data_IF_653025501350
#
_entry.id   IF_653025501350
#
_cell.length_a   1.000
_cell.length_b   1.000
_cell.length_c   1.000
_cell.angle_alpha   90.00
_cell.angle_beta   90.00
_cell.angle_gamma   90.00
#
_symmetry.space_group_name_H-M   'P 1'
#
loop_
_entity.id
_entity.type
_entity.pdbx_description
1 polymer ?
#
# COMPACT_ATOMS: atom_id res chain seq x y z
N UNK A 1 -12.14 -87.71 8.99
CA UNK A 1 -10.81 -87.95 10.06
C UNK A 1 -9.79 -87.33 8.78
N UNK A 2 -9.27 -86.13 9.60
CA UNK A 2 -8.91 -85.62 10.93
C UNK A 2 -8.73 -84.40 10.34
N UNK A 3 -8.99 -83.32 11.41
CA UNK A 3 -8.51 -81.59 11.01
C UNK A 3 -7.48 -80.90 10.69
N UNK A 4 -7.24 -80.26 10.00
CA UNK A 4 -6.49 -79.12 10.65
C UNK A 4 -6.60 -77.66 10.35
N UNK A 5 -5.75 -76.83 11.35
CA UNK A 5 -6.37 -75.95 12.58
C UNK A 5 -6.39 -74.65 11.58
N UNK A 6 -6.96 -73.46 12.43
CA UNK A 6 -7.68 -71.93 12.21
C UNK A 6 -6.26 -71.78 12.08
N UNK A 7 -6.38 -70.71 11.73
CA UNK A 7 -5.33 -69.52 11.77
C UNK A 7 -5.87 -67.71 11.48
N UNK A 8 -6.19 -67.18 12.06
CA UNK A 8 -6.89 -65.99 11.80
C UNK A 8 -5.45 -64.96 11.02
N UNK A 9 -6.16 -64.44 10.31
CA UNK A 9 -5.30 -63.71 9.38
C UNK A 9 -6.84 -62.30 9.05
N UNK A 10 -6.34 -61.29 9.63
CA UNK A 10 -6.65 -60.09 9.57
C UNK A 10 -6.53 -59.65 8.32
N UNK A 11 -7.59 -58.67 8.21
CA UNK A 11 -7.65 -58.09 6.54
C UNK A 11 -6.37 -57.23 6.31
N UNK A 12 -5.41 -56.97 5.83
CA UNK A 12 -4.49 -55.35 5.84
C UNK A 12 -4.73 -54.76 5.66
N UNK A 13 -4.07 -53.58 7.19
CA UNK A 13 -4.77 -52.36 7.08
C UNK A 13 -4.65 -51.79 5.52
N UNK A 14 -5.63 -51.01 5.17
CA UNK A 14 -5.05 -49.51 4.28
C UNK A 14 -4.59 -48.65 4.74
N UNK A 15 -2.88 -48.60 4.49
CA UNK A 15 -2.44 -47.54 4.90
C UNK A 15 -2.58 -46.62 3.77
N UNK A 16 -3.35 -45.97 3.64
CA UNK A 16 -3.18 -44.39 3.47
C UNK A 16 -2.52 -43.85 3.56
N UNK A 17 -1.03 -43.90 2.79
CA UNK A 17 0.00 -42.90 3.17
C UNK A 17 -0.45 -41.61 3.19
N UNK A 18 -0.92 -40.42 4.03
CA UNK A 18 -1.69 -39.28 3.97
C UNK A 18 -0.13 -39.05 4.12
N UNK A 19 0.47 -38.50 2.63
CA UNK A 19 1.15 -37.39 2.19
C UNK A 19 0.76 -36.11 3.34
N UNK A 20 1.27 -35.30 4.16
CA UNK A 20 0.68 -34.33 4.55
C UNK A 20 1.83 -33.20 3.86
N UNK A 21 0.75 -32.10 3.39
CA UNK A 21 1.30 -31.72 1.95
C UNK A 21 2.19 -30.60 2.77
N UNK A 22 3.76 -30.88 2.45
CA UNK A 22 5.01 -30.03 2.92
C UNK A 22 4.78 -28.67 3.14
N UNK A 23 4.31 -27.94 4.05
CA UNK A 23 4.22 -26.30 3.85
C UNK A 23 5.42 -26.01 4.17
N UNK A 24 5.64 -25.09 3.25
CA UNK A 24 6.47 -24.09 2.44
C UNK A 24 7.29 -23.33 4.08
N UNK A 25 8.34 -23.64 4.25
CA UNK A 25 9.08 -23.25 5.66
C UNK A 25 8.79 -21.77 6.17
N UNK A 26 8.48 -20.78 4.76
CA UNK A 26 8.56 -19.81 4.77
C UNK A 26 7.36 -19.66 3.73
N UNK A 27 5.89 -18.92 4.07
CA UNK A 27 4.56 -18.57 3.33
C UNK A 27 3.83 -18.36 4.05
N UNK A 28 2.92 -17.31 3.63
CA UNK A 28 1.39 -17.32 4.08
C UNK A 28 0.71 -18.70 4.08
N UNK A 29 0.57 -19.15 6.11
CA UNK A 29 -0.41 -20.13 6.44
C UNK A 29 -1.73 -20.50 5.92
N UNK A 30 -2.03 -21.09 4.95
CA UNK A 30 -3.40 -21.58 4.48
C UNK A 30 -4.32 -21.18 5.69
N UNK A 31 -5.15 -20.55 5.48
CA UNK A 31 -6.05 -20.55 6.64
C UNK A 31 -6.99 -21.67 6.74
N UNK A 32 -7.74 -22.33 8.01
CA UNK A 32 -8.59 -23.18 8.05
C UNK A 32 -9.99 -23.16 7.62
N UNK A 33 -10.44 -23.99 6.67
CA UNK A 33 -12.35 -23.69 6.62
C UNK A 33 -13.27 -22.80 7.78
N UNK A 34 -12.49 -23.43 8.65
CA UNK A 34 -13.99 -23.05 9.90
C UNK A 34 -13.02 -21.81 10.87
N UNK A 35 -12.10 -20.69 10.00
CA UNK A 35 -11.69 -20.02 10.80
C UNK A 35 -11.87 -18.70 9.29
N UNK A 36 -11.81 -19.04 8.26
CA UNK A 36 -12.28 -18.18 6.95
C UNK A 36 -13.13 -17.02 7.13
N UNK A 37 -15.00 -17.56 7.27
CA UNK A 37 -15.48 -16.52 7.92
C UNK A 37 -15.33 -15.51 8.41
N UNK A 38 -14.31 -15.54 9.49
CA UNK A 38 -14.14 -14.66 10.44
C UNK A 38 -12.34 -14.22 10.17
N UNK A 39 -11.84 -14.41 9.41
CA UNK A 39 -10.68 -14.23 9.14
C UNK A 39 -10.51 -12.69 8.45
N UNK A 40 -9.59 -11.84 9.34
CA UNK A 40 -9.30 -10.89 8.68
C UNK A 40 -7.79 -10.48 7.84
N UNK A 41 -7.76 -10.37 6.95
CA UNK A 41 -6.72 -10.69 5.92
C UNK A 41 -5.54 -9.60 6.67
N UNK A 42 -3.93 -10.29 6.54
CA UNK A 42 -2.85 -9.18 7.25
C UNK A 42 -2.95 -8.13 5.91
N UNK A 43 -2.57 -6.96 7.02
CA UNK A 43 -2.77 -5.35 6.03
C UNK A 43 -1.60 -5.59 5.23
N UNK A 44 -1.24 -5.48 4.14
CA UNK A 44 -0.60 -5.34 2.91
C UNK A 44 0.17 -4.28 2.80
N UNK A 45 1.11 -3.92 2.46
CA UNK A 45 2.45 -2.92 2.72
C UNK A 45 1.69 -2.07 1.29
N UNK A 46 1.54 -0.77 1.31
CA UNK A 46 0.54 -0.28 0.32
C UNK A 46 1.45 1.40 0.65
N UNK A 47 2.42 1.81 -0.85
CA UNK A 47 3.24 2.40 -0.68
C UNK A 47 2.45 4.12 -1.37
N UNK A 48 2.55 5.12 -0.36
CA UNK A 48 2.10 5.99 0.09
C UNK A 48 1.95 6.63 -0.99
N UNK A 49 2.80 6.83 -2.45
CA UNK A 49 2.73 7.43 -3.61
C UNK A 49 1.81 6.81 -4.07
N UNK A 50 0.83 5.18 -4.12
CA UNK A 50 0.24 4.54 -4.74
C UNK A 50 -1.37 5.23 -3.78
N UNK A 51 -1.48 5.62 -2.80
CA UNK A 51 -2.42 6.27 -2.28
C UNK A 51 -2.44 7.63 -3.01
N UNK A 52 -1.74 8.39 -2.71
CA UNK A 52 -1.63 10.12 -3.46
C UNK A 52 -2.50 9.54 -5.04
N UNK A 53 -1.69 7.82 -5.94
CA UNK A 53 -2.38 8.44 -7.28
C UNK A 53 -3.44 7.99 -6.90
N UNK A 54 -4.39 7.14 -6.77
CA UNK A 54 -5.41 6.44 -6.48
C UNK A 54 -6.30 7.08 -5.82
N UNK A 55 -6.26 8.27 -4.82
CA UNK A 55 -7.04 9.65 -4.68
C UNK A 55 -6.65 10.56 -5.81
N UNK A 56 -5.78 10.61 -6.44
CA UNK A 56 -6.14 11.76 -7.83
C UNK A 56 -7.41 11.34 -8.75
N UNK A 57 -7.08 9.97 -9.26
CA UNK A 57 -7.55 9.55 -10.12
C UNK A 57 -8.83 9.12 -9.90
N UNK A 58 -9.26 8.82 -8.01
CA UNK A 58 -10.57 9.00 -7.94
C UNK A 58 -11.49 10.20 -7.78
N UNK A 59 -10.88 11.25 -7.30
CA UNK A 59 -11.23 12.70 -7.47
C UNK A 59 -11.20 12.98 -9.01
N UNK A 60 -10.61 12.77 -9.63
CA UNK A 60 -10.94 13.28 -11.19
C UNK A 60 -11.97 12.24 -11.85
N UNK A 61 -12.37 10.87 -11.36
CA UNK A 61 -13.29 10.13 -11.90
C UNK A 61 -14.39 10.75 -11.25
N UNK A 62 -14.44 11.05 -10.04
CA UNK A 62 -15.84 11.34 -8.82
C UNK A 62 -16.14 12.74 -9.30
N UNK A 63 -15.26 13.80 -9.10
CA UNK A 63 -16.08 15.09 -8.89
C UNK A 63 -16.52 15.74 -10.43
N UNK A 64 -17.33 16.46 -10.39
CA UNK A 64 -18.04 17.42 -11.23
C UNK A 64 -16.77 18.47 -11.56
N UNK A 65 -16.95 18.92 -13.09
CA UNK A 65 -15.95 20.10 -12.73
C UNK A 65 -15.90 21.31 -12.60
N UNK A 66 -15.36 21.93 -11.27
CA UNK A 66 -15.10 23.04 -10.51
C UNK A 66 -15.50 22.26 -9.55
N UNK A 67 -15.21 20.92 -8.90
CA UNK A 67 -15.20 20.47 -7.71
C UNK A 67 -13.58 20.40 -7.68
N UNK A 68 -13.64 20.30 -6.44
CA UNK A 68 -12.02 20.25 -5.70
C UNK A 68 -12.20 19.18 -4.56
N UNK A 69 -10.97 18.71 -4.70
CA UNK A 69 -10.07 18.09 -3.80
C UNK A 69 -9.29 19.07 -2.93
N UNK A 70 -9.14 18.22 -1.27
CA UNK A 70 -7.98 18.85 -0.53
C UNK A 70 -7.58 18.01 0.25
N UNK A 71 -6.25 17.67 0.64
CA UNK A 71 -5.44 17.00 1.19
C UNK A 71 -4.60 17.68 1.63
N UNK A 72 -3.90 17.09 3.02
CA UNK A 72 -2.57 17.57 3.61
C UNK A 72 -1.54 16.41 3.05
N UNK A 73 -0.49 17.37 2.97
CA UNK A 73 0.63 16.63 2.04
C UNK A 73 1.88 17.02 3.14
N UNK A 74 2.43 15.76 3.81
CA UNK A 74 3.88 15.54 4.84
C UNK A 74 5.04 16.38 4.01
N UNK A 75 5.98 17.48 4.37
CA UNK A 75 7.11 18.17 3.37
C UNK A 75 8.06 18.22 4.84
N UNK A 76 9.21 18.69 3.88
CA UNK A 76 10.25 18.75 4.39
C UNK A 76 10.36 20.80 4.28
N UNK A 77 11.10 21.53 4.42
CA UNK A 77 11.40 22.68 4.05
C UNK A 77 12.03 22.81 2.77
N UNK A 78 12.68 22.11 2.20
CA UNK A 78 13.70 21.39 1.00
C UNK A 78 12.15 21.28 -0.10
N UNK A 79 11.06 21.68 0.29
CA UNK A 79 9.76 21.08 -0.41
C UNK A 79 9.92 22.10 -1.92
N UNK A 80 9.83 20.84 -3.25
CA UNK A 80 9.52 21.80 -4.23
C UNK A 80 8.28 21.67 -4.93
N UNK A 81 7.43 22.47 -5.62
CA UNK A 81 6.21 22.54 -6.14
C UNK A 81 6.61 21.21 -7.50
N UNK A 82 7.29 20.51 -7.71
CA UNK A 82 7.84 19.46 -8.35
C UNK A 82 7.61 18.48 -7.95
N UNK A 83 7.73 18.16 -6.47
CA UNK A 83 7.05 17.47 -5.78
C UNK A 83 5.91 16.51 -5.39
N UNK A 84 4.42 17.97 -5.98
CA UNK A 84 3.49 17.36 -5.86
C UNK A 84 2.93 16.42 -6.76
N UNK A 85 2.36 15.40 -6.34
CA UNK A 85 1.49 14.38 -7.15
C UNK A 85 0.35 15.22 -8.40
N UNK A 86 0.80 15.08 -9.37
CA UNK A 86 -0.22 16.08 -10.33
C UNK A 86 -0.87 14.69 -11.43
N UNK A 87 -2.34 15.62 -11.73
CA UNK A 87 -3.03 14.85 -12.78
C UNK A 87 -3.97 15.56 -13.88
N UNK A 88 -3.78 15.39 -14.95
CA UNK A 88 -4.39 15.79 -15.62
C UNK A 88 -5.32 16.52 -16.08
N UNK A 89 -6.54 16.13 -15.76
CA UNK A 89 -7.88 16.53 -15.11
C UNK A 89 -7.91 17.66 -13.54
N UNK A 90 -6.44 18.01 -13.09
CA UNK A 90 -6.77 18.61 -11.82
C UNK A 90 -5.99 19.49 -12.02
N UNK A 91 -6.44 20.89 -11.57
CA UNK A 91 -5.76 21.87 -11.24
C UNK A 91 -5.39 22.13 -10.14
N UNK A 92 -3.99 22.59 -9.54
CA UNK A 92 -3.37 23.17 -8.19
C UNK A 92 -4.29 24.62 -8.33
N UNK A 93 -5.18 25.07 -7.04
CA UNK A 93 -5.37 26.16 -7.20
C UNK A 93 -5.15 26.66 -5.37
N UNK A 94 -4.68 26.06 -4.86
CA UNK A 94 -3.87 26.53 -2.85
C UNK A 94 -3.04 25.38 -2.55
N UNK A 95 -2.21 26.28 -2.53
CA UNK A 95 -0.99 25.45 -1.62
C UNK A 95 -0.76 26.60 -0.42
N UNK A 96 -1.42 25.91 0.75
CA UNK A 96 -1.19 26.64 2.28
C UNK A 96 0.08 25.84 3.30
N UNK A 97 1.24 26.76 3.62
CA UNK A 97 1.98 25.65 4.22
C UNK A 97 1.73 25.90 5.13
N UNK A 98 1.78 25.09 6.62
CA UNK A 98 1.74 24.82 8.03
C UNK A 98 3.11 24.26 8.42
N UNK A 99 3.66 25.15 9.45
CA UNK A 99 5.08 24.48 10.35
C UNK A 99 4.75 24.15 11.49
N UNK A 100 4.99 22.75 11.89
CA UNK A 100 4.78 21.78 12.42
C UNK A 100 5.60 21.73 13.73
N UNK A 101 7.08 21.87 13.33
CA UNK A 101 8.15 21.36 13.96
C UNK A 101 9.33 22.27 13.12
N UNK A 102 10.85 22.22 13.71
CA UNK A 102 11.77 22.96 13.03
C UNK A 102 11.93 22.44 11.97
N UNK A 103 11.77 21.38 11.59
CA UNK A 103 12.14 20.35 10.44
C UNK A 103 11.13 20.31 9.61
N UNK A 104 9.95 20.59 9.96
CA UNK A 104 8.61 19.58 9.42
C UNK A 104 7.71 20.53 9.16
N UNK A 105 7.15 20.60 7.72
CA UNK A 105 5.26 21.61 7.71
C UNK A 105 5.16 20.23 6.98
N UNK A 106 3.59 21.10 7.04
CA UNK A 106 2.84 20.25 6.27
C UNK A 106 1.98 21.01 5.45
N UNK A 107 1.32 20.98 4.07
CA UNK A 107 1.42 21.46 2.77
C UNK A 107 -0.55 21.48 2.70
N UNK A 108 -1.20 22.63 2.96
CA UNK A 108 -3.07 22.09 2.76
C UNK A 108 -2.76 22.40 0.89
N UNK A 109 -2.98 21.51 -0.04
CA UNK A 109 -3.08 21.05 -1.49
C UNK A 109 -4.55 21.46 -1.91
N UNK A 110 -4.99 22.19 -2.32
CA UNK A 110 -6.28 22.24 -2.77
C UNK A 110 -6.19 21.89 -4.74
N UNK A 111 -7.11 21.00 -4.62
CA UNK A 111 -6.72 21.07 -6.71
C UNK A 111 -8.28 21.29 -6.94
N UNK A 112 -8.48 21.30 -8.42
CA UNK A 112 -10.00 22.00 -8.74
C UNK A 112 -10.29 21.17 -9.90
N UNK A 113 -11.24 20.14 -10.16
CA UNK A 113 -11.16 19.50 -11.64
C UNK A 113 -11.60 20.42 -12.84
N UNK A 114 -10.89 20.34 -14.44
CA UNK A 114 -10.80 21.63 -14.84
C UNK A 114 -11.35 20.89 -16.16
N UNK A 115 -11.46 19.58 -16.21
CA UNK A 115 -11.91 19.12 -17.56
C UNK A 115 -12.63 17.42 -17.37
N UNK A 116 -13.42 17.48 -18.50
CA UNK A 116 -14.40 16.30 -17.99
C UNK A 116 -13.81 14.98 -18.39
N UNK A 117 -14.57 13.95 -17.89
CA UNK A 117 -13.49 13.06 -18.06
C UNK A 117 -14.39 12.19 -19.35
N UNK A 118 -15.25 12.30 -19.83
CA UNK A 118 -15.68 12.15 -21.70
C UNK A 118 -14.53 12.31 -22.72
N UNK A 119 -13.74 13.77 -22.29
CA UNK A 119 -13.23 14.59 -22.89
C UNK A 119 -11.94 14.13 -23.06
N UNK A 120 -11.46 12.90 -22.53
CA UNK A 120 -10.51 11.95 -22.55
C UNK A 120 -10.43 10.83 -22.85
N UNK A 121 -9.03 10.71 -24.40
CA UNK A 121 -9.65 8.83 -24.35
C UNK A 121 -9.36 8.05 -23.35
N UNK A 122 -9.92 7.03 -23.37
CA UNK A 122 -9.84 5.89 -22.23
C UNK A 122 -8.90 5.31 -21.95
N UNK A 123 -7.55 5.44 -23.02
CA UNK A 123 -6.39 4.41 -23.34
C UNK A 123 -5.02 5.56 -22.98
N UNK A 124 -5.56 6.74 -22.28
CA UNK A 124 -4.47 7.18 -22.05
C UNK A 124 -3.45 6.94 -20.24
N UNK A 125 -2.92 6.11 -20.10
CA UNK A 125 -2.67 5.47 -18.72
C UNK A 125 -2.75 7.02 -17.74
N UNK A 126 -3.38 6.98 -16.42
CA UNK A 126 -3.52 8.14 -15.25
C UNK A 126 -2.97 9.64 -15.38
N UNK A 127 -2.15 9.40 -16.20
CA UNK A 127 -1.28 10.57 -16.38
C UNK A 127 -0.63 11.25 -14.95
N UNK A 128 -0.42 10.51 -14.29
CA UNK A 128 0.27 10.32 -12.20
C UNK A 128 1.67 10.62 -13.26
N UNK A 129 1.76 11.41 -13.02
CA UNK A 129 3.45 12.39 -12.73
C UNK A 129 3.79 12.64 -11.33
N UNK A 130 4.43 11.45 -10.70
CA UNK A 130 5.10 12.47 -9.20
C UNK A 130 6.39 11.56 -9.49
N UNK A 131 7.55 12.29 -9.40
CA UNK A 131 8.75 11.97 -8.36
C UNK A 131 8.82 11.97 -6.86
N UNK A 132 7.81 11.99 -6.30
CA UNK A 132 7.30 12.42 -4.94
C UNK A 132 7.18 11.42 -4.03
N UNK A 133 8.18 10.86 -3.56
CA UNK A 133 8.60 10.01 -2.67
C UNK A 133 8.54 10.52 -0.86
N UNK A 134 7.85 9.47 -0.02
CA UNK A 134 7.63 9.43 1.44
C UNK A 134 8.48 8.97 1.78
N UNK A 135 9.14 7.81 0.99
CA UNK A 135 10.35 6.88 1.84
C UNK A 135 11.70 7.90 1.64
N UNK A 136 11.59 8.51 0.73
CA UNK A 136 13.01 9.99 0.98
C UNK A 136 12.80 10.66 1.71
N UNK A 137 11.17 10.79 1.92
CA UNK A 137 11.25 12.19 3.00
C UNK A 137 11.59 11.83 4.46
N UNK A 138 10.62 9.97 4.73
CA UNK A 138 11.58 9.44 6.23
C UNK A 138 13.13 9.57 6.21
N UNK A 139 13.68 9.22 5.73
CA UNK A 139 15.15 8.85 5.55
C UNK A 139 15.63 10.15 5.59
N UNK A 140 15.58 11.71 4.91
CA UNK A 140 15.95 12.63 5.07
C UNK A 140 15.92 13.39 6.02
N UNK A 141 14.44 12.92 7.00
CA UNK A 141 14.46 13.01 8.34
C UNK A 141 15.20 12.30 9.59
N UNK A 142 15.29 11.28 9.35
CA UNK A 142 16.59 10.03 9.78
C UNK A 142 17.69 10.46 10.19
N UNK A 143 18.12 11.28 8.88
CA UNK A 143 19.52 11.48 8.58
C UNK A 143 19.61 12.78 9.42
N UNK A 144 18.99 13.53 9.41
CA UNK A 144 19.03 14.71 9.84
C UNK A 144 18.67 15.02 11.55
N UNK A 145 18.59 13.68 12.09
CA UNK A 145 18.45 13.72 13.75
C UNK A 145 19.87 12.89 14.27
N UNK A 146 20.30 12.40 13.55
CA UNK A 146 21.52 11.62 14.13
C UNK A 146 22.91 12.89 13.26
N UNK A 147 22.74 13.58 14.51
CA UNK A 147 23.96 14.80 14.75
C UNK A 147 25.17 13.68 14.99
N UNK A 148 26.46 14.29 14.75
CA UNK A 148 27.38 13.42 14.99
C UNK A 148 27.73 13.58 16.44
N UNK A 149 28.31 12.50 17.19
CA UNK A 149 28.88 12.38 18.44
C UNK A 149 30.30 13.65 18.18
N UNK A 150 30.31 14.51 18.84
CA UNK A 150 31.56 15.53 19.05
C UNK A 150 32.31 14.84 20.05
N UNK A 151 33.53 14.29 19.32
CA UNK A 151 34.50 14.00 20.48
C UNK A 151 35.08 15.13 21.18
N UNK A 152 34.68 15.44 22.50
CA UNK A 152 35.67 16.51 23.11
C UNK A 152 36.66 16.09 23.17
N UNK A 153 38.22 16.18 22.54
CA UNK A 153 39.62 16.94 23.20
C UNK A 153 39.14 17.33 24.32
#
# INVERSE_FOLDING_TARGET
RDCAPANSTAPPASVSSDQKPIKPKYGPRPIPDEWLENHIPATQPYAAEDVMRDLLVFAAKNLRVGGRVVYLLPTTYDYTDADLPTHPQLRVVGNSEERLTSKYARRLITMVKTVETSDIPSNLDDGFKSDFSFAKLREKIVASNKKPKTASD
#
